data_IF_040567539377
#
_entry.id   IF_040567539377
#
_cell.length_a   1.000
_cell.length_b   1.000
_cell.length_c   1.000
_cell.angle_alpha   90.00
_cell.angle_beta   90.00
_cell.angle_gamma   90.00
#
_symmetry.space_group_name_H-M   'P 1'
#
loop_
_entity.id
_entity.type
_entity.pdbx_description
1 polymer ?
#
# COMPACT_ATOMS: atom_id res chain seq x y z
N UNK A 1 16.87 8.94 23.90
CA UNK A 1 17.61 8.35 22.80
C UNK A 1 16.05 7.58 22.32
N UNK A 2 15.79 7.39 21.12
CA UNK A 2 14.83 6.48 20.54
C UNK A 2 14.76 5.51 20.39
N UNK A 3 13.55 5.30 21.20
CA UNK A 3 13.23 3.89 21.34
C UNK A 3 12.71 3.37 20.03
N UNK A 4 12.50 1.99 19.99
CA UNK A 4 11.82 1.08 19.21
C UNK A 4 10.05 0.95 18.90
N UNK A 5 9.65 1.07 20.14
CA UNK A 5 8.46 0.89 20.75
C UNK A 5 7.44 2.47 20.43
N UNK A 6 8.55 3.37 20.80
CA UNK A 6 8.00 4.72 20.31
C UNK A 6 7.95 5.02 18.62
N UNK A 7 9.22 4.50 17.98
CA UNK A 7 8.99 4.54 16.67
C UNK A 7 8.29 3.75 15.86
N UNK A 8 8.34 2.44 16.23
CA UNK A 8 6.89 1.32 15.91
C UNK A 8 5.48 2.20 15.92
N UNK A 9 5.10 2.26 17.33
CA UNK A 9 3.60 3.23 17.31
C UNK A 9 3.50 4.69 16.72
N UNK A 10 4.60 5.42 16.66
CA UNK A 10 4.40 6.30 15.45
C UNK A 10 3.96 5.89 14.45
N UNK A 11 4.83 5.13 13.52
CA UNK A 11 4.84 4.68 11.76
C UNK A 11 3.68 4.32 11.56
N UNK A 12 2.59 3.42 12.80
CA UNK A 12 1.69 3.02 12.74
C UNK A 12 0.51 3.21 13.38
N UNK A 13 0.71 4.84 13.67
CA UNK A 13 -0.19 5.90 14.32
C UNK A 13 -1.46 5.72 13.28
N UNK A 14 -2.49 5.64 13.46
CA UNK A 14 -3.80 5.97 12.59
C UNK A 14 -4.47 5.17 11.51
N UNK A 15 -3.33 4.02 11.50
CA UNK A 15 -3.79 2.26 10.51
C UNK A 15 -5.19 2.07 10.92
N UNK A 16 -5.72 1.93 9.76
CA UNK A 16 -7.34 1.33 9.79
C UNK A 16 -6.86 -0.41 9.52
N UNK A 17 -8.15 -0.82 10.16
CA UNK A 17 -8.09 -2.78 10.39
C UNK A 17 -8.57 -2.75 8.57
N UNK A 18 -7.43 -3.80 8.07
CA UNK A 18 -7.00 -4.38 6.95
C UNK A 18 -6.42 -3.01 6.01
N UNK A 19 -5.95 -2.40 6.59
CA UNK A 19 -4.94 -1.69 5.80
C UNK A 19 -3.93 -1.73 5.58
N UNK A 20 -3.05 -1.61 4.18
CA UNK A 20 -1.73 -2.65 3.88
C UNK A 20 -0.73 -1.43 5.27
N UNK A 21 0.46 -2.26 5.68
CA UNK A 21 1.38 -1.76 6.09
C UNK A 21 2.22 -0.89 5.48
N UNK A 22 1.85 0.97 5.68
CA UNK A 22 2.99 1.60 4.61
C UNK A 22 4.43 0.86 4.48
N UNK A 23 5.17 1.79 3.17
CA UNK A 23 6.12 1.24 2.62
C UNK A 23 7.18 1.58 3.75
N UNK A 24 7.03 2.55 4.23
CA UNK A 24 7.75 3.28 5.52
C UNK A 24 8.15 2.64 6.68
N UNK A 25 6.47 2.38 7.21
CA UNK A 25 6.67 1.41 8.37
C UNK A 25 7.17 0.15 7.85
N UNK A 26 7.06 -1.05 6.69
CA UNK A 26 7.91 -1.97 6.25
C UNK A 26 9.49 -2.25 6.13
N UNK A 27 9.70 -0.84 5.78
CA UNK A 27 11.33 -0.59 5.82
C UNK A 27 11.66 -0.64 7.39
N UNK A 28 11.29 0.37 8.23
CA UNK A 28 11.74 -0.10 9.49
C UNK A 28 11.51 -1.20 10.88
N UNK A 29 10.32 -1.76 10.00
CA UNK A 29 10.40 -3.11 10.66
C UNK A 29 11.37 -4.22 10.10
N UNK A 30 11.70 -4.11 8.53
CA UNK A 30 13.28 -4.71 7.93
C UNK A 30 14.12 -4.29 8.60
N UNK A 31 15.00 -3.24 9.03
CA UNK A 31 15.76 -2.68 9.46
C UNK A 31 15.84 -2.76 11.45
N UNK A 32 14.75 -2.91 11.66
CA UNK A 32 14.91 -3.55 13.20
C UNK A 32 15.31 -4.65 13.21
N UNK A 33 14.59 -5.62 12.47
CA UNK A 33 15.13 -6.57 12.25
C UNK A 33 16.81 -7.06 12.13
N UNK A 34 17.08 -6.37 10.82
CA UNK A 34 18.47 -6.35 10.30
C UNK A 34 19.33 -6.35 11.74
N UNK A 35 18.63 -5.28 12.37
CA UNK A 35 19.13 -5.03 13.97
C UNK A 35 19.36 -6.08 14.47
N UNK A 36 18.76 -7.10 14.75
CA UNK A 36 18.82 -8.33 15.55
C UNK A 36 17.68 -7.99 16.64
N UNK A 37 16.78 -6.95 16.44
CA UNK A 37 15.76 -7.12 17.55
C UNK A 37 14.86 -8.06 16.86
N UNK A 38 13.91 -9.10 17.86
CA UNK A 38 13.02 -10.39 17.91
C UNK A 38 11.71 -9.69 17.43
N UNK A 39 11.41 -10.91 16.45
CA UNK A 39 9.91 -10.34 15.49
C UNK A 39 9.19 -10.26 16.11
N UNK A 40 8.87 -10.70 17.32
CA UNK A 40 8.02 -10.74 18.83
C UNK A 40 7.95 -9.14 19.29
N UNK A 41 9.14 -8.36 19.73
CA UNK A 41 9.77 -7.20 19.77
C UNK A 41 8.89 -6.09 19.04
N UNK A 42 9.36 -6.52 17.62
CA UNK A 42 9.11 -5.57 16.31
C UNK A 42 7.89 -5.91 16.24
N UNK A 43 6.85 -6.70 16.07
CA UNK A 43 5.58 -6.76 16.19
C UNK A 43 4.67 -6.01 17.62
N UNK A 44 5.12 -6.29 18.56
CA UNK A 44 4.56 -5.42 19.63
C UNK A 44 4.80 -3.69 19.60
N UNK A 45 6.12 -3.30 19.33
CA UNK A 45 6.56 -2.10 19.36
C UNK A 45 5.32 -1.30 17.57
N UNK A 46 5.04 -2.32 16.89
CA UNK A 46 4.59 -1.48 15.95
C UNK A 46 3.04 -2.33 15.65
N UNK A 47 2.71 -2.47 16.69
CA UNK A 47 1.41 -3.11 17.02
C UNK A 47 0.64 -3.58 15.70
N UNK A 48 1.42 -4.46 15.39
CA UNK A 48 1.25 -5.87 14.09
C UNK A 48 1.40 -6.98 14.78
N UNK A 49 0.51 -8.11 13.89
CA UNK A 49 0.45 -9.19 14.28
C UNK A 49 2.46 -10.03 13.24
N UNK A 50 3.07 -10.77 14.50
CA UNK A 50 3.94 -11.24 14.35
C UNK A 50 3.99 -12.09 12.63
N UNK A 51 2.68 -12.55 12.60
CA UNK A 51 2.93 -13.00 11.35
C UNK A 51 3.13 -11.30 9.96
N UNK A 52 2.84 -10.45 10.29
CA UNK A 52 2.61 -9.25 8.73
C UNK A 52 4.22 -8.85 9.17
N UNK A 53 4.97 -8.72 10.26
CA UNK A 53 6.20 -8.79 10.10
C UNK A 53 7.00 -10.06 9.35
N UNK A 54 6.95 -11.39 9.39
CA UNK A 54 7.47 -12.37 9.21
C UNK A 54 7.25 -12.32 7.14
N UNK A 55 5.97 -11.89 6.74
CA UNK A 55 5.30 -11.27 5.70
C UNK A 55 6.41 -10.44 5.18
N UNK A 56 6.74 -9.24 5.96
CA UNK A 56 7.20 -8.25 5.14
C UNK A 56 8.26 -8.21 5.30
N UNK A 57 9.36 -9.56 5.47
CA UNK A 57 10.63 -9.71 5.65
C UNK A 57 10.25 -10.93 4.46
N UNK A 58 9.74 -11.71 4.30
CA UNK A 58 9.84 -12.99 3.21
C UNK A 58 9.50 -12.22 1.82
N UNK A 59 8.50 -10.82 1.64
CA UNK A 59 8.46 -10.19 0.45
C UNK A 59 10.10 -9.08 0.37
N UNK A 60 10.40 -8.55 1.31
CA UNK A 60 11.49 -7.67 0.80
C UNK A 60 12.90 -8.99 0.77
N UNK A 61 13.03 -10.13 0.74
CA UNK A 61 13.54 -11.13 0.46
C UNK A 61 13.71 -11.37 -1.22
N UNK A 62 12.25 -11.43 -1.42
CA UNK A 62 11.89 -12.11 -2.81
C UNK A 62 11.72 -10.83 -3.85
N UNK A 63 11.77 -9.46 -3.39
CA UNK A 63 11.23 -8.23 -4.15
C UNK A 63 12.10 -7.00 -4.07
N UNK A 64 12.98 -6.73 -2.82
CA UNK A 64 13.97 -5.98 -2.65
C UNK A 64 13.11 -4.38 -2.08
N UNK A 65 12.15 -4.35 -2.44
CA UNK A 65 11.44 -3.04 -2.21
C UNK A 65 10.48 -3.21 -0.82
N UNK A 66 10.01 -1.74 -0.26
CA UNK A 66 9.71 -2.43 0.79
C UNK A 66 7.56 -1.43 0.19
N UNK A 67 7.61 -1.59 -0.97
CA UNK A 67 6.53 -1.13 -1.99
C UNK A 67 5.44 -2.10 -1.82
N UNK A 68 3.93 -1.88 -1.60
CA UNK A 68 3.24 -2.58 -1.94
C UNK A 68 3.19 -2.77 -3.78
N UNK A 69 2.64 -3.88 -3.47
CA UNK A 69 2.86 -4.74 -5.38
C UNK A 69 1.07 -4.30 -5.76
N UNK A 70 0.94 -3.84 -6.93
CA UNK A 70 -0.63 -3.48 -7.19
C UNK A 70 -1.98 -4.69 -6.94
N UNK A 71 -2.16 -4.71 -6.23
CA UNK A 71 -3.36 -5.73 -5.78
C UNK A 71 -3.87 -6.83 -7.20
N UNK A 72 -3.47 -8.12 -6.82
CA UNK A 72 -4.30 -8.83 -8.05
C UNK A 72 -5.77 -8.24 -8.03
N UNK A 73 -6.04 -8.02 -9.50
CA UNK A 73 -7.55 -7.81 -9.73
C UNK A 73 -7.55 -7.98 -11.29
N UNK A 74 -8.41 -8.05 -12.08
CA UNK A 74 -8.93 -7.82 -13.09
C UNK A 74 -7.95 -6.99 -14.41
N UNK A 75 -7.09 -6.98 -14.86
CA UNK A 75 -5.99 -6.25 -15.74
C UNK A 75 -7.31 -4.87 -16.35
N UNK A 76 -6.60 -3.89 -16.11
CA UNK A 76 -7.45 -2.94 -16.40
C UNK A 76 -7.21 -2.78 -17.89
N UNK A 77 -8.85 -3.00 -18.47
CA UNK A 77 -8.94 -2.77 -19.83
C UNK A 77 -8.29 -1.63 -20.82
N UNK A 78 -8.47 -0.90 -19.72
CA UNK A 78 -8.04 0.62 -20.05
C UNK A 78 -6.56 1.43 -19.70
N UNK A 79 -5.93 1.72 -20.53
CA UNK A 79 -4.25 2.56 -20.46
C UNK A 79 -4.87 4.00 -19.45
N UNK A 80 -3.65 4.24 -18.89
CA UNK A 80 -4.18 5.26 -18.30
C UNK A 80 -4.47 6.59 -19.27
N UNK A 81 -4.03 6.78 -20.41
CA UNK A 81 -4.23 7.52 -21.16
C UNK A 81 -5.81 7.60 -21.84
N UNK A 82 -6.19 6.23 -22.16
CA UNK A 82 -7.69 6.39 -22.04
C UNK A 82 -8.56 6.91 -21.19
N UNK A 83 -8.17 6.31 -20.31
CA UNK A 83 -8.73 7.00 -19.12
C UNK A 83 -8.98 8.31 -18.90
N UNK A 84 -7.75 9.12 -18.61
CA UNK A 84 -7.49 10.47 -19.09
C UNK A 84 -8.81 11.56 -20.04
N UNK A 85 -8.43 10.63 -21.35
CA UNK A 85 -9.20 11.14 -22.60
C UNK A 85 -10.90 10.89 -22.38
N UNK A 86 -11.36 9.87 -21.80
CA UNK A 86 -12.58 9.51 -21.29
C UNK A 86 -12.81 10.73 -20.20
N UNK A 87 -12.39 10.95 -19.10
CA UNK A 87 -12.31 12.24 -17.92
C UNK A 87 -12.48 13.43 -19.17
N UNK A 88 -12.18 13.84 -19.74
CA UNK A 88 -11.81 15.31 -20.50
C UNK A 88 -12.85 15.63 -20.96
N UNK A 89 -13.22 14.15 -22.02
CA UNK A 89 -14.48 13.97 -23.02
C UNK A 89 -15.25 13.89 -22.45
N UNK A 90 -15.98 13.27 -21.12
CA UNK A 90 -16.96 13.29 -20.65
C UNK A 90 -17.26 15.39 -19.33
N UNK A 91 -15.78 15.94 -19.07
CA UNK A 91 -15.93 17.09 -18.71
C UNK A 91 -16.65 18.00 -20.24
N UNK A 92 -16.13 17.88 -21.41
CA UNK A 92 -16.06 18.65 -22.95
C UNK A 92 -17.68 18.41 -23.05
N UNK A 93 -18.02 17.13 -22.58
CA UNK A 93 -19.55 16.80 -23.37
C UNK A 93 -20.43 16.17 -21.88
N UNK A 94 -21.06 17.32 -20.93
CA UNK A 94 -21.48 16.63 -20.12
C UNK A 94 -22.74 15.85 -19.86
N UNK A 95 -23.18 16.02 -21.59
CA UNK A 95 -24.60 14.70 -21.84
C UNK A 95 -23.72 14.07 -22.57
N UNK A 96 -22.63 13.54 -22.70
CA UNK A 96 -21.98 12.52 -23.40
C UNK A 96 -22.58 11.35 -23.07
N UNK A 97 -22.93 10.83 -22.42
CA UNK A 97 -24.06 9.43 -21.74
C UNK A 97 -25.11 9.52 -22.41
N UNK A 98 -25.94 10.39 -22.94
CA UNK A 98 -27.01 10.37 -23.54
C UNK A 98 -27.32 9.71 -24.70
N UNK A 99 -26.20 11.16 -25.61
CA UNK A 99 -25.44 10.42 -26.79
C UNK A 99 -24.93 9.04 -27.26
N UNK A 100 -23.87 8.88 -26.29
CA UNK A 100 -23.60 7.37 -26.39
C UNK A 100 -24.75 6.08 -26.25
N UNK A 101 -25.72 6.33 -25.70
CA UNK A 101 -27.33 5.48 -25.67
C UNK A 101 -28.06 6.24 -26.74
N UNK A 102 -28.21 6.92 -27.23
CA UNK A 102 -29.01 7.62 -27.81
C UNK A 102 -28.68 6.91 -29.70
N UNK A 103 -27.45 6.95 -30.07
CA UNK A 103 -27.04 6.34 -31.10
C UNK A 103 -26.68 7.84 -31.74
N UNK A 104 -26.41 8.82 -31.17
CA UNK A 104 -26.41 10.06 -31.84
C UNK A 104 -25.23 10.66 -31.83
#
# INVERSE_FOLDING_TARGET
MINLDEVGSKLTAGRQKNEELSAFARAAIIGAVAARASQSAVARAFRVNRKAVQRAIQRFESSTTAESRPRTGRPEILTRREKRYIIHLAKRNPRLSIMIWAGI
#
